data_IF_083781108237
#
_entry.id   IF_083781108237
#
_cell.length_a   1.000
_cell.length_b   1.000
_cell.length_c   1.000
_cell.angle_alpha   90.00
_cell.angle_beta   90.00
_cell.angle_gamma   90.00
#
_symmetry.space_group_name_H-M   'P 1'
#
loop_
_entity.id
_entity.type
_entity.pdbx_description
1 polymer ?
#
# COMPACT_ATOMS: atom_id res chain seq x y z
N UNK A 1 9.99 -18.89 27.04
CA UNK A 1 9.32 -17.52 25.93
C UNK A 1 9.37 -16.32 26.15
N UNK A 2 10.10 -15.31 25.29
CA UNK A 2 10.81 -14.12 25.88
C UNK A 2 9.48 -12.99 25.19
N UNK A 3 8.16 -13.24 26.25
CA UNK A 3 7.23 -12.02 25.84
C UNK A 3 7.44 -10.45 25.63
N UNK A 4 8.06 -10.53 26.31
CA UNK A 4 8.41 -8.53 26.16
C UNK A 4 9.12 -8.45 24.54
N UNK A 5 10.15 -9.34 24.60
CA UNK A 5 11.05 -9.04 23.24
C UNK A 5 10.28 -9.24 22.52
N UNK A 6 8.86 -10.03 22.28
CA UNK A 6 7.91 -10.39 21.63
C UNK A 6 7.06 -9.03 20.85
N UNK A 7 6.63 -8.75 22.27
CA UNK A 7 5.84 -7.67 22.63
C UNK A 7 6.56 -6.30 21.72
N UNK A 8 8.02 -5.82 22.10
CA UNK A 8 8.52 -5.19 21.37
C UNK A 8 8.72 -5.15 19.93
N UNK A 9 8.92 -6.11 19.53
CA UNK A 9 9.41 -6.03 18.11
C UNK A 9 8.02 -6.14 17.17
N UNK A 10 6.81 -6.71 18.07
CA UNK A 10 5.30 -6.30 17.70
C UNK A 10 5.12 -4.70 17.10
N UNK A 11 5.65 -4.11 18.27
CA UNK A 11 5.14 -2.81 18.76
C UNK A 11 6.32 -2.00 17.43
N UNK A 12 7.45 -2.18 17.40
CA UNK A 12 8.45 -1.87 16.08
C UNK A 12 8.23 -1.71 14.87
N UNK A 13 7.49 -2.87 14.49
CA UNK A 13 6.48 -3.38 12.92
C UNK A 13 5.58 -2.67 12.76
N UNK A 14 4.82 -2.64 14.06
CA UNK A 14 3.39 -1.45 14.09
C UNK A 14 3.89 -0.15 13.66
N UNK A 15 4.77 0.41 14.35
CA UNK A 15 5.63 1.99 14.42
C UNK A 15 6.00 2.06 12.59
N UNK A 16 6.71 1.06 12.21
CA UNK A 16 7.32 0.98 10.97
C UNK A 16 6.15 1.11 9.94
N UNK A 17 4.91 0.07 10.18
CA UNK A 17 4.20 0.50 9.28
C UNK A 17 3.09 1.73 9.26
N UNK A 18 2.97 2.40 10.44
CA UNK A 18 2.65 3.13 10.45
C UNK A 18 2.82 4.38 9.52
N UNK A 19 4.41 4.75 9.82
CA UNK A 19 5.22 5.41 8.75
C UNK A 19 5.37 5.40 7.71
N UNK A 20 5.42 4.16 6.99
CA UNK A 20 5.14 4.08 5.75
C UNK A 20 3.93 4.32 4.91
N UNK A 21 2.85 4.19 6.29
CA UNK A 21 1.35 4.49 5.69
C UNK A 21 1.06 6.34 5.17
N UNK A 22 2.06 6.54 6.01
CA UNK A 22 2.15 8.07 6.16
C UNK A 22 2.72 8.57 5.03
N UNK A 23 3.92 7.94 4.67
CA UNK A 23 4.28 7.84 3.25
C UNK A 23 3.68 7.79 2.20
N UNK A 24 2.96 7.03 2.35
CA UNK A 24 2.30 6.48 1.05
C UNK A 24 1.09 7.54 0.81
N UNK A 25 0.62 8.51 2.06
CA UNK A 25 -0.46 9.18 1.95
C UNK A 25 0.26 10.78 1.88
N UNK A 26 1.72 10.80 1.17
CA UNK A 26 2.31 12.25 0.80
C UNK A 26 2.93 12.71 2.20
N UNK A 27 2.94 12.36 3.63
CA UNK A 27 3.03 12.86 4.43
C UNK A 27 4.27 12.34 5.37
N UNK A 28 5.14 12.64 6.02
CA UNK A 28 6.66 12.83 6.46
C UNK A 28 7.55 12.58 5.95
N UNK A 29 7.26 13.48 4.62
CA UNK A 29 8.18 13.02 3.05
C UNK A 29 9.81 14.11 3.05
N UNK A 30 10.08 15.29 4.51
CA UNK A 30 10.99 15.40 4.34
C UNK A 30 12.40 15.05 5.06
N UNK A 31 12.27 14.01 5.55
CA UNK A 31 12.89 12.74 5.89
C UNK A 31 13.43 11.84 4.87
N UNK A 32 12.91 11.90 4.01
CA UNK A 32 13.42 10.77 2.50
C UNK A 32 14.23 11.38 1.48
N UNK A 33 15.34 10.30 1.06
CA UNK A 33 16.35 10.91 0.21
C UNK A 33 15.31 11.00 -0.85
N UNK A 34 15.91 11.75 -2.31
CA UNK A 34 15.56 11.53 -3.87
C UNK A 34 15.16 10.16 -4.12
N UNK A 35 16.08 9.56 -3.88
CA UNK A 35 15.94 7.77 -4.60
C UNK A 35 14.97 7.40 -3.72
N UNK A 36 14.37 7.82 -2.43
CA UNK A 36 13.49 7.34 -1.20
C UNK A 36 12.13 7.65 -2.15
N UNK A 37 11.92 8.69 -2.76
CA UNK A 37 11.14 9.53 -3.38
C UNK A 37 10.63 8.78 -4.59
N UNK A 38 11.40 9.03 -4.86
CA UNK A 38 11.39 7.93 -6.53
C UNK A 38 11.10 6.69 -6.14
N UNK A 39 11.51 5.87 -5.35
CA UNK A 39 10.87 4.95 -5.22
C UNK A 39 9.32 4.85 -4.81
N UNK A 40 8.97 5.51 -3.59
CA UNK A 40 7.86 5.55 -3.24
C UNK A 40 6.79 5.64 -4.32
N UNK A 41 7.51 6.58 -5.39
CA UNK A 41 6.82 7.20 -6.52
C UNK A 41 6.21 5.96 -7.60
N UNK A 42 7.29 5.25 -7.68
CA UNK A 42 7.03 3.59 -8.43
C UNK A 42 6.34 3.11 -7.61
N UNK A 43 6.32 2.93 -6.42
CA UNK A 43 5.73 1.77 -5.65
C UNK A 43 4.15 2.47 -6.06
N UNK A 44 3.81 3.36 -5.59
CA UNK A 44 2.51 4.16 -5.79
C UNK A 44 1.88 4.14 -7.11
N UNK A 45 2.52 4.31 -8.09
CA UNK A 45 2.36 4.04 -9.62
C UNK A 45 1.85 2.61 -9.89
N UNK A 46 2.54 2.01 -9.50
CA UNK A 46 2.28 -0.02 -9.35
C UNK A 46 1.26 -0.70 -9.01
N UNK A 47 0.86 0.15 -7.77
CA UNK A 47 0.05 -0.21 -6.96
C UNK A 47 -1.33 0.44 -7.45
N UNK A 48 -1.63 1.79 -8.11
CA UNK A 48 -2.77 2.20 -8.81
C UNK A 48 -2.70 1.31 -9.71
N UNK A 49 -2.12 1.23 -10.88
CA UNK A 49 -2.02 0.13 -11.88
C UNK A 49 -2.58 -1.16 -11.54
N UNK A 50 -2.52 -1.52 -10.40
CA UNK A 50 -2.79 -2.90 -10.15
C UNK A 50 -4.34 -2.91 -9.90
N UNK A 51 -5.01 -1.81 -8.85
CA UNK A 51 -6.08 -1.66 -8.36
C UNK A 51 -7.03 -1.04 -9.78
N UNK A 52 -6.66 -0.39 -10.45
CA UNK A 52 -7.58 -0.15 -12.01
C UNK A 52 -7.80 -1.23 -12.64
N UNK A 53 -6.67 -2.13 -12.87
CA UNK A 53 -6.87 -3.26 -13.69
C UNK A 53 -7.94 -3.85 -13.09
N UNK A 54 -7.82 -4.04 -11.78
CA UNK A 54 -8.98 -5.00 -10.98
C UNK A 54 -10.21 -4.48 -10.93
N UNK A 55 -10.12 -3.30 -10.56
CA UNK A 55 -11.86 -2.47 -10.85
C UNK A 55 -12.16 -2.36 -12.16
N UNK A 56 -11.79 -2.59 -13.34
CA UNK A 56 -12.40 -2.79 -14.18
C UNK A 56 -12.33 -3.95 -14.88
N UNK A 57 -11.72 -4.77 -14.46
CA UNK A 57 -11.86 -6.33 -14.79
C UNK A 57 -13.26 -6.52 -14.04
N UNK A 58 -13.82 -6.26 -12.66
CA UNK A 58 -14.70 -6.66 -12.02
C UNK A 58 -15.83 -5.62 -12.39
N UNK A 59 -15.97 -4.58 -13.45
CA UNK A 59 -16.66 -3.89 -13.63
C UNK A 59 -17.11 -4.67 -15.17
N UNK A 60 -15.98 -5.19 -15.76
CA UNK A 60 -16.63 -5.91 -17.13
C UNK A 60 -17.52 -7.41 -16.74
N UNK A 61 -16.68 -7.87 -15.63
CA UNK A 61 -17.64 -9.09 -15.16
C UNK A 61 -19.02 -9.01 -14.97
N UNK A 62 -19.16 -7.58 -14.44
CA UNK A 62 -20.38 -7.41 -13.90
C UNK A 62 -21.21 -7.03 -15.23
N UNK A 63 -21.18 -6.41 -16.17
CA UNK A 63 -21.46 -6.10 -17.17
C UNK A 63 -22.40 -7.40 -18.31
N UNK A 64 -21.00 -8.07 -18.14
CA UNK A 64 -21.13 -9.23 -18.90
C UNK A 64 -22.30 -10.47 -18.23
N UNK A 65 -22.22 -10.15 -16.75
CA UNK A 65 -23.45 -10.80 -16.37
C UNK A 65 -24.75 -10.05 -16.47
N UNK A 66 -24.86 -9.07 -16.66
CA UNK A 66 -26.23 -8.31 -16.76
C UNK A 66 -26.50 -8.62 -18.31
N UNK A 67 -25.80 -8.93 -19.12
CA UNK A 67 -26.17 -8.39 -20.35
C UNK A 67 -26.65 -9.99 -20.67
N UNK A 68 -25.97 -11.12 -20.26
CA UNK A 68 -26.32 -12.26 -20.22
C UNK A 68 -27.93 -13.09 -19.36
N UNK A 69 -28.45 -11.88 -18.39
CA UNK A 69 -29.71 -12.05 -18.51
C UNK A 69 -30.74 -11.71 -19.02
#
# INVERSE_FOLDING_TARGET
RNWPLECNNLKAKIDLLQKNQRHYLGEDLESLSLKDIQQLEQQLDTALKHIRSRKNQLMQESISELQKK
#
